data_IF_901404371337
#
_entry.id   IF_901404371337
#
_cell.length_a   1.000
_cell.length_b   1.000
_cell.length_c   1.000
_cell.angle_alpha   90.00
_cell.angle_beta   90.00
_cell.angle_gamma   90.00
#
_symmetry.space_group_name_H-M   'P 1'
#
loop_
_entity.id
_entity.type
_entity.pdbx_description
1 polymer ?
#
# COMPACT_ATOMS: atom_id res chain seq x y z
N UNK A 1 -4.54 19.10 9.34
CA UNK A 1 -3.81 18.19 8.78
C UNK A 1 -2.76 17.38 9.71
N UNK A 2 -2.14 16.39 8.71
CA UNK A 2 -1.37 15.06 9.54
C UNK A 2 -0.56 16.12 10.01
N UNK A 3 -0.50 15.66 11.15
CA UNK A 3 1.06 15.84 12.58
C UNK A 3 2.71 16.00 11.49
N UNK A 4 2.70 14.78 10.99
CA UNK A 4 3.83 14.53 10.19
C UNK A 4 3.88 14.93 9.16
N UNK A 5 2.94 16.40 8.62
CA UNK A 5 3.53 17.22 7.38
C UNK A 5 4.70 17.87 7.93
N UNK A 6 4.97 18.26 8.75
CA UNK A 6 5.97 19.43 9.98
C UNK A 6 7.75 18.36 9.48
N UNK A 7 7.45 17.60 9.30
CA UNK A 7 8.92 16.17 9.24
C UNK A 7 9.03 15.98 7.79
N UNK A 8 8.14 16.30 6.57
CA UNK A 8 8.79 16.53 5.32
C UNK A 8 9.81 17.30 5.09
N UNK A 9 10.68 16.86 4.20
CA UNK A 9 11.77 17.80 3.61
C UNK A 9 11.28 18.95 2.84
N UNK A 10 12.01 20.08 2.89
CA UNK A 10 11.64 21.48 2.30
C UNK A 10 11.76 20.93 0.92
N UNK A 11 12.56 20.19 0.54
CA UNK A 11 12.86 20.00 -0.96
C UNK A 11 11.96 19.31 -1.88
N UNK A 12 10.34 18.19 -0.74
CA UNK A 12 9.57 17.87 -1.31
C UNK A 12 8.12 18.59 -1.75
N UNK A 13 7.80 18.96 -2.57
CA UNK A 13 6.87 19.46 -2.88
C UNK A 13 5.61 18.57 -2.29
N UNK A 14 4.53 19.78 -1.88
CA UNK A 14 3.40 19.13 -1.08
C UNK A 14 2.17 19.45 -2.28
N UNK A 15 1.62 18.06 -3.44
CA UNK A 15 0.38 18.58 -4.29
C UNK A 15 -0.90 17.88 -3.40
N UNK A 16 -2.02 18.30 -3.62
CA UNK A 16 -3.08 17.54 -3.06
C UNK A 16 -4.16 17.28 -3.93
N UNK A 17 -4.55 15.86 -3.76
CA UNK A 17 -5.18 14.96 -4.37
C UNK A 17 -6.14 14.22 -3.65
N UNK A 18 -7.10 13.83 -4.34
CA UNK A 18 -8.07 12.83 -4.21
C UNK A 18 -7.69 11.58 -4.63
N UNK A 19 -7.30 10.28 -4.32
CA UNK A 19 -7.47 9.37 -4.76
C UNK A 19 -8.54 8.95 -5.44
N UNK A 20 -9.77 8.92 -5.06
CA UNK A 20 -11.24 8.81 -5.73
C UNK A 20 -11.27 9.79 -6.74
N UNK A 21 -10.88 10.77 -7.04
CA UNK A 21 -11.05 11.86 -8.20
C UNK A 21 -9.84 12.30 -8.84
N UNK A 22 -9.46 11.34 -10.36
CA UNK A 22 -8.43 11.04 -10.99
C UNK A 22 -7.98 12.36 -11.20
N UNK A 23 -8.98 12.94 -11.89
CA UNK A 23 -8.69 14.54 -12.29
C UNK A 23 -7.67 15.59 -11.32
N UNK A 24 -7.81 15.31 -9.93
CA UNK A 24 -7.06 16.04 -8.71
C UNK A 24 -5.80 15.51 -8.56
N UNK A 25 -5.41 14.20 -9.35
CA UNK A 25 -3.83 13.25 -9.70
C UNK A 25 -3.22 14.35 -10.68
N UNK A 26 -3.85 15.05 -11.42
CA UNK A 26 -2.78 15.70 -12.51
C UNK A 26 -1.59 16.21 -11.95
N UNK A 27 -1.45 16.98 -11.52
CA UNK A 27 -0.71 17.73 -10.61
C UNK A 27 0.69 17.04 -9.99
N UNK A 28 -0.06 15.91 -9.43
CA UNK A 28 1.29 14.96 -8.80
C UNK A 28 1.81 14.34 -9.64
N UNK A 29 1.31 14.12 -11.14
CA UNK A 29 2.08 13.75 -11.94
C UNK A 29 2.58 14.49 -13.13
N UNK A 30 2.51 15.55 -12.94
CA UNK A 30 3.81 16.81 -13.92
C UNK A 30 4.62 16.59 -13.22
N UNK A 31 6.24 16.43 -14.18
CA UNK A 31 7.33 16.63 -14.14
C UNK A 31 7.91 17.37 -14.88
N UNK A 32 9.24 18.23 -14.29
CA UNK A 32 9.80 18.92 -15.58
C UNK A 32 9.89 18.00 -16.79
N UNK A 33 10.37 18.81 -17.86
CA UNK A 33 10.29 18.25 -19.58
C UNK A 33 11.98 17.29 -19.15
N UNK A 34 12.25 16.36 -19.96
CA UNK A 34 13.42 15.49 -20.11
C UNK A 34 13.40 14.62 -18.51
N UNK A 35 12.84 14.61 -17.39
CA UNK A 35 12.80 13.86 -16.40
C UNK A 35 12.05 12.82 -16.61
N UNK A 36 12.90 11.73 -15.28
CA UNK A 36 11.73 10.34 -15.66
C UNK A 36 11.20 10.19 -14.19
N UNK A 37 10.09 9.87 -14.12
CA UNK A 37 9.39 9.99 -13.20
C UNK A 37 9.34 8.13 -12.37
N UNK A 38 8.95 8.10 -11.16
CA UNK A 38 8.98 6.87 -10.20
C UNK A 38 7.87 7.18 -9.08
N UNK A 39 6.80 6.29 -9.51
CA UNK A 39 5.23 6.52 -8.31
C UNK A 39 5.26 5.22 -7.32
N UNK A 40 5.64 5.98 -6.16
CA UNK A 40 5.30 4.47 -4.73
C UNK A 40 3.82 5.13 -4.28
N UNK A 41 3.33 3.93 -4.76
CA UNK A 41 1.85 4.13 -4.37
C UNK A 41 1.48 3.60 -2.95
N UNK A 42 1.50 4.39 -2.09
CA UNK A 42 1.54 3.83 -0.56
C UNK A 42 0.61 4.17 0.27
N UNK A 43 -0.23 4.79 -0.32
CA UNK A 43 -1.68 5.25 0.06
C UNK A 43 -3.09 4.79 0.18
N UNK A 44 -3.32 4.31 1.15
CA UNK A 44 -5.06 3.36 1.41
C UNK A 44 -5.31 3.77 2.13
N UNK A 45 -6.68 3.09 2.93
CA UNK A 45 -7.42 3.46 3.48
C UNK A 45 -6.94 1.78 4.44
N UNK A 46 -7.00 1.80 5.60
CA UNK A 46 -7.13 0.76 6.50
C UNK A 46 -7.84 0.71 7.68
N UNK A 47 -8.48 -0.81 7.73
CA UNK A 47 -9.69 -0.97 8.31
C UNK A 47 -9.69 -2.26 8.79
N UNK A 48 -9.70 -2.40 10.81
CA UNK A 48 -9.83 -3.71 11.27
C UNK A 48 -11.21 -4.34 11.17
N UNK A 49 -12.49 -3.41 10.93
CA UNK A 49 -13.66 -3.77 11.15
C UNK A 49 -14.02 -4.62 9.38
N UNK A 50 -14.22 -6.02 10.33
CA UNK A 50 -14.58 -7.11 8.70
C UNK A 50 -15.59 -6.83 7.96
N UNK A 51 -16.48 -5.37 8.60
CA UNK A 51 -17.84 -5.26 7.39
C UNK A 51 -17.34 -4.80 6.14
N UNK A 52 -18.51 -4.88 5.30
CA UNK A 52 -18.46 -3.96 4.06
C UNK A 52 -18.18 -2.79 4.27
N UNK A 53 -17.34 -2.19 3.31
CA UNK A 53 -17.13 -0.61 3.67
C UNK A 53 -16.84 -0.11 2.28
N UNK A 54 -17.94 0.64 1.47
CA UNK A 54 -17.66 1.17 0.24
C UNK A 54 -16.63 1.93 -0.07
N UNK A 55 -16.53 3.20 0.85
CA UNK A 55 -15.25 4.03 0.84
C UNK A 55 -13.98 2.96 0.80
N UNK A 56 -13.65 2.16 1.61
CA UNK A 56 -12.57 1.07 1.60
C UNK A 56 -12.48 0.61 0.03
N UNK A 57 -13.32 0.39 -0.67
CA UNK A 57 -13.21 -0.22 -2.06
C UNK A 57 -13.11 0.91 -3.01
N UNK A 58 -13.40 2.40 -2.50
CA UNK A 58 -13.29 3.31 -3.61
C UNK A 58 -11.87 3.87 -3.32
N UNK A 59 -11.32 3.98 -2.38
CA UNK A 59 -10.05 4.17 -2.08
C UNK A 59 -9.41 3.20 -2.47
N UNK A 60 -9.07 2.20 -2.20
CA UNK A 60 -8.01 1.26 -1.95
C UNK A 60 -7.86 0.94 -3.41
N UNK A 61 -8.93 0.09 -3.88
CA UNK A 61 -9.23 -0.32 -5.70
C UNK A 61 -9.25 1.10 -6.82
N UNK A 62 -10.40 1.85 -6.48
CA UNK A 62 -10.89 2.68 -7.45
C UNK A 62 -9.77 3.78 -7.25
N UNK A 63 -9.01 3.59 -6.22
CA UNK A 63 -7.61 4.58 -6.19
C UNK A 63 -6.56 4.53 -6.96
N UNK A 64 -6.48 3.20 -6.40
CA UNK A 64 -5.66 2.14 -7.44
C UNK A 64 -5.44 2.07 -8.67
N UNK A 65 -6.52 1.88 -9.27
CA UNK A 65 -6.73 1.97 -10.72
C UNK A 65 -6.39 3.65 -11.55
N UNK A 66 -7.01 4.53 -10.99
CA UNK A 66 -6.78 5.72 -11.30
C UNK A 66 -5.53 6.12 -10.81
N UNK A 67 -4.56 5.76 -10.42
CA UNK A 67 -2.74 5.72 -10.03
C UNK A 67 -2.39 4.90 -11.39
N UNK A 68 -2.87 4.25 -11.56
CA UNK A 68 -2.66 2.89 -12.69
C UNK A 68 -2.59 3.41 -14.01
N UNK A 69 -4.27 3.94 -14.37
CA UNK A 69 -4.52 4.86 -15.20
C UNK A 69 -3.15 6.53 -15.42
N UNK A 70 -3.50 7.19 -14.61
CA UNK A 70 -1.92 8.32 -14.67
C UNK A 70 -1.07 7.35 -15.03
N UNK A 71 -0.34 6.24 -14.15
CA UNK A 71 1.07 6.33 -14.79
C UNK A 71 0.79 5.69 -15.97
N UNK A 72 0.06 4.83 -16.88
CA UNK A 72 0.06 5.01 -17.87
C UNK A 72 -0.09 5.98 -19.36
N UNK A 73 -0.95 6.98 -18.94
CA UNK A 73 -1.15 8.70 -19.72
C UNK A 73 0.39 9.01 -19.64
N UNK A 74 1.13 9.07 -18.33
CA UNK A 74 2.33 9.79 -18.59
C UNK A 74 3.66 8.94 -18.87
N UNK A 75 3.75 9.36 -20.10
CA UNK A 75 5.21 8.62 -20.61
C UNK A 75 6.38 8.85 -19.69
N UNK A 76 6.66 9.79 -19.44
CA UNK A 76 7.68 10.32 -17.91
C UNK A 76 7.44 9.07 -17.09
N UNK A 77 6.39 8.60 -16.37
CA UNK A 77 6.43 7.95 -15.55
C UNK A 77 6.80 6.38 -15.90
N UNK A 78 8.38 5.92 -15.08
CA UNK A 78 8.66 4.74 -15.79
C UNK A 78 8.77 3.46 -15.00
N UNK A 79 8.19 4.09 -13.34
CA UNK A 79 8.15 2.60 -12.96
C UNK A 79 7.32 3.17 -11.83
N UNK A 80 5.90 2.06 -11.17
CA UNK A 80 5.05 2.08 -10.03
C UNK A 80 5.65 0.85 -9.68
N UNK A 81 5.65 1.46 -8.04
CA UNK A 81 5.68 0.85 -6.95
C UNK A 81 4.54 0.29 -6.05
N UNK A 82 3.93 -0.27 -5.84
CA UNK A 82 2.58 -0.67 -5.59
C UNK A 82 2.59 -0.60 -3.73
N UNK A 83 2.18 -0.43 -3.04
CA UNK A 83 2.59 -1.20 -1.34
C UNK A 83 1.06 -1.56 -0.75
N UNK A 84 1.19 -3.06 -1.12
CA UNK A 84 -0.27 -4.05 -0.91
C UNK A 84 0.07 -4.08 0.64
N UNK A 85 -0.07 -5.48 1.12
CA UNK A 85 -0.18 -5.99 2.16
C UNK A 85 -0.07 -7.76 2.12
N UNK A 86 0.67 -8.25 3.14
CA UNK A 86 0.62 -9.49 3.31
C UNK A 86 -0.82 -10.36 3.70
N UNK A 87 -1.74 -9.04 4.04
CA UNK A 87 -3.26 -9.42 4.09
C UNK A 87 -4.04 -9.69 2.68
N UNK A 88 -3.71 -9.64 1.43
CA UNK A 88 -3.66 -9.90 0.39
C UNK A 88 -3.37 -11.28 0.11
N UNK A 89 -2.54 -11.82 0.49
CA UNK A 89 -2.30 -12.90 0.12
C UNK A 89 -2.93 -14.24 0.96
N UNK A 90 -3.91 -15.30 0.56
CA UNK A 90 -4.31 -16.33 0.65
C UNK A 90 -3.72 -16.68 2.18
N UNK A 91 -4.59 -16.71 3.71
CA UNK A 91 -4.20 -17.69 4.52
C UNK A 91 -3.96 -19.12 4.18
N UNK A 92 -2.77 -19.50 4.76
CA UNK A 92 -2.66 -21.16 4.69
C UNK A 92 -2.66 -21.79 5.99
N UNK A 93 -2.92 -22.99 5.80
CA UNK A 93 -3.00 -23.88 7.29
C UNK A 93 -2.27 -23.83 8.21
N UNK A 94 -2.79 -23.72 9.87
CA UNK A 94 -1.49 -23.87 10.58
C UNK A 94 -0.19 -24.73 10.57
N UNK A 95 0.79 -23.90 10.64
CA UNK A 95 2.27 -24.31 10.60
C UNK A 95 2.95 -24.44 9.35
N UNK A 96 1.82 -23.73 8.67
CA UNK A 96 2.44 -23.09 7.03
C UNK A 96 2.92 -22.05 6.40
N UNK A 97 3.83 -21.74 6.48
CA UNK A 97 4.46 -19.85 5.79
C UNK A 97 3.72 -19.76 4.67
N UNK A 98 3.51 -18.37 4.71
CA UNK A 98 3.15 -17.69 3.46
C UNK A 98 3.90 -17.31 2.69
N UNK A 99 3.99 -17.37 1.72
CA UNK A 99 4.37 -17.21 0.32
C UNK A 99 4.12 -16.69 -0.53
N UNK A 100 4.92 -16.23 -1.76
CA UNK A 100 4.12 -15.14 -2.89
C UNK A 100 3.70 -15.78 -3.57
N UNK A 101 2.57 -15.22 -4.12
CA UNK A 101 2.01 -15.97 -5.09
C UNK A 101 1.40 -15.01 -6.82
N UNK A 102 1.30 -15.18 -7.52
CA UNK A 102 0.95 -14.85 -8.67
C UNK A 102 -0.41 -14.35 -9.24
N UNK A 103 -1.07 -14.77 -8.50
CA UNK A 103 -2.36 -14.49 -8.54
C UNK A 103 -3.31 -14.19 -7.46
N UNK A 104 -4.20 -12.99 -7.21
CA UNK A 104 -4.69 -12.58 -6.05
C UNK A 104 -6.44 -12.77 -6.19
N UNK A 105 -6.71 -13.23 -5.28
CA UNK A 105 -8.37 -13.61 -5.12
C UNK A 105 -9.40 -13.19 -4.06
N UNK A 106 -9.46 -12.33 -4.17
CA UNK A 106 -10.61 -11.60 -2.98
C UNK A 106 -11.69 -12.62 -2.07
N UNK A 107 -11.74 -13.79 -2.91
CA UNK A 107 -12.77 -14.70 -2.44
C UNK A 107 -11.85 -15.74 -1.42
N UNK A 108 -10.69 -15.53 -1.57
CA UNK A 108 -9.66 -16.22 -0.91
C UNK A 108 -8.62 -15.87 0.36
N UNK A 109 -9.39 -14.12 0.79
CA UNK A 109 -8.93 -13.36 1.84
C UNK A 109 -10.03 -13.19 3.17
N UNK A 110 -9.55 -13.31 4.24
CA UNK A 110 -10.50 -12.25 4.61
C UNK A 110 -10.37 -11.08 5.36
N UNK A 111 -11.66 -10.88 5.69
CA UNK A 111 -12.02 -9.19 5.82
C UNK A 111 -12.02 -8.27 4.51
N UNK A 112 -12.43 -7.03 4.11
CA UNK A 112 -12.60 -6.37 3.61
C UNK A 112 -11.17 -5.55 3.24
N UNK A 113 -10.65 -5.14 3.95
CA UNK A 113 -9.46 -4.13 3.96
C UNK A 113 -8.41 -5.65 3.01
N UNK A 114 -8.28 -6.58 3.39
CA UNK A 114 -7.28 -7.82 2.72
C UNK A 114 -8.17 -8.04 1.12
N UNK A 115 -9.47 -8.05 1.42
CA UNK A 115 -10.00 -8.16 -0.17
C UNK A 115 -10.02 -7.12 -0.98
N UNK A 116 -9.59 -5.58 -0.61
CA UNK A 116 -9.70 -4.39 -1.44
C UNK A 116 -8.27 -4.60 -1.58
N UNK A 117 -7.42 -5.18 -0.99
CA UNK A 117 -5.84 -5.54 -1.15
C UNK A 117 -5.50 -6.19 -2.51
N UNK A 118 -5.94 -7.31 -2.23
CA UNK A 118 -5.93 -8.47 -2.97
C UNK A 118 -6.49 -7.96 -4.73
N UNK A 119 -7.85 -6.80 -4.82
CA UNK A 119 -8.36 -6.50 -5.86
C UNK A 119 -7.57 -5.29 -6.44
N UNK A 120 -6.48 -4.64 -5.41
CA UNK A 120 -5.61 -3.54 -6.23
C UNK A 120 -4.63 -4.30 -6.62
N UNK A 121 -3.87 -5.69 -6.00
CA UNK A 121 -2.78 -5.59 -6.21
C UNK A 121 -3.20 -6.36 -7.69
N UNK A 122 -4.28 -7.36 -7.78
CA UNK A 122 -4.46 -8.03 -8.87
C UNK A 122 -4.86 -7.06 -10.31
N UNK A 123 -5.66 -5.32 -9.90
CA UNK A 123 -5.42 -4.91 -10.96
C UNK A 123 -4.05 -3.91 -11.50
N UNK A 124 -2.67 -4.21 -10.33
CA UNK A 124 -1.83 -3.92 -10.83
C UNK A 124 -1.23 -4.53 -11.61
N UNK A 125 -1.49 -5.92 -11.29
CA UNK A 125 -0.50 -7.29 -12.35
C UNK A 125 -1.31 -7.25 -13.52
N UNK A 126 -2.21 -6.95 -13.60
CA UNK A 126 -3.32 -7.08 -14.98
C UNK A 126 -2.51 -5.57 -15.80
N UNK A 127 -2.80 -4.85 -15.39
CA UNK A 127 -1.95 -3.14 -15.85
C UNK A 127 -0.79 -3.77 -16.42
N UNK A 128 -0.24 -4.23 -15.83
CA UNK A 128 1.23 -5.16 -16.39
C UNK A 128 1.34 -6.02 -17.26
N UNK A 129 0.23 -6.72 -17.49
CA UNK A 129 0.64 -7.89 -18.29
C UNK A 129 -0.48 -7.34 -19.45
N UNK A 130 -1.73 -6.56 -19.05
CA UNK A 130 -2.35 -6.72 -21.05
C UNK A 130 -1.74 -5.00 -21.20
N UNK A 131 -1.64 -3.67 -20.76
CA UNK A 131 -1.70 -2.53 -20.99
C UNK A 131 0.41 -1.98 -21.05
N UNK A 132 1.14 -3.13 -20.33
CA UNK A 132 2.54 -2.91 -20.92
C UNK A 132 3.08 -1.97 -19.14
N UNK A 133 2.32 -2.08 -18.03
CA UNK A 133 2.64 -1.15 -17.16
C UNK A 133 3.89 -1.64 -16.40
N UNK A 134 4.94 -0.93 -16.36
CA UNK A 134 5.75 -0.69 -15.36
C UNK A 134 6.27 -0.94 -14.14
N UNK A 135 5.52 -2.21 -13.29
CA UNK A 135 5.26 -1.68 -11.87
C UNK A 135 5.51 -3.10 -11.47
N UNK A 136 6.01 -2.79 -10.16
CA UNK A 136 6.51 -4.18 -9.26
C UNK A 136 5.32 -3.69 -7.72
N UNK A 137 5.21 -4.80 -7.03
CA UNK A 137 4.43 -5.02 -5.53
C UNK A 137 5.06 -4.96 -4.76
N UNK A 138 5.20 -3.97 -3.85
CA UNK A 138 5.35 -4.74 -2.14
C UNK A 138 4.59 -5.11 -1.28
N UNK A 139 4.56 -6.19 -0.61
CA UNK A 139 3.69 -6.94 0.57
C UNK A 139 3.97 -6.66 1.51
N UNK A 140 4.13 -5.54 2.41
CA UNK A 140 4.46 -5.27 3.80
C UNK A 140 3.62 -6.10 4.70
N UNK A 141 4.70 -6.81 5.85
CA UNK A 141 3.32 -7.14 7.25
C UNK A 141 3.19 -6.17 8.00
N UNK A 142 2.87 -6.14 9.43
CA UNK A 142 2.87 -5.28 10.07
C UNK A 142 3.67 -4.04 10.19
N UNK A 143 3.43 -3.09 10.17
CA UNK A 143 4.59 -1.75 10.32
C UNK A 143 4.80 -1.52 11.24
N UNK A 144 6.20 -1.29 11.79
CA UNK A 144 6.40 -0.79 13.34
C UNK A 144 7.20 0.56 13.11
N UNK A 145 7.77 1.61 13.90
CA UNK A 145 8.42 2.00 14.00
C UNK A 145 8.31 3.62 14.26
N UNK A 146 9.26 4.39 14.57
CA UNK A 146 9.55 5.93 14.36
C UNK A 146 8.44 6.58 13.76
N UNK A 147 8.12 7.73 14.11
CA UNK A 147 7.40 8.80 13.45
C UNK A 147 5.74 8.41 13.24
N UNK A 148 5.34 7.19 14.03
CA UNK A 148 4.12 7.55 13.70
C UNK A 148 2.89 7.95 14.60
N UNK A 149 3.04 9.51 13.62
CA UNK A 149 2.14 10.26 15.03
C UNK A 149 0.82 10.34 15.14
N UNK A 150 0.28 9.27 13.75
CA UNK A 150 -0.83 9.43 13.59
C UNK A 150 -1.66 7.99 15.20
N UNK A 151 -0.72 7.81 15.61
CA UNK A 151 -0.84 6.73 16.02
C UNK A 151 -2.08 5.39 15.28
N UNK A 152 -1.61 4.59 14.44
CA UNK A 152 -1.92 3.65 13.98
C UNK A 152 -2.11 2.48 14.80
N UNK A 153 -3.20 1.19 14.23
CA UNK A 153 -3.79 0.35 14.35
C UNK A 153 -2.73 -0.71 15.09
N UNK A 154 -1.35 -0.89 14.70
CA UNK A 154 -0.46 -1.99 15.52
C UNK A 154 -0.08 -0.88 16.37
N UNK A 155 0.21 0.05 16.24
CA UNK A 155 1.27 0.89 17.23
C UNK A 155 -0.23 1.49 18.77
N UNK A 156 -1.18 1.81 18.40
CA UNK A 156 -2.19 1.64 19.13
C UNK A 156 -2.46 0.57 19.87
N UNK A 157 -2.58 -1.08 19.17
CA UNK A 157 -2.91 -2.10 20.30
C UNK A 157 -1.96 -1.96 20.77
N UNK A 158 -0.06 -1.73 20.39
CA UNK A 158 0.90 -2.52 21.35
C UNK A 158 1.02 -1.32 22.99
N UNK A 159 0.13 -0.02 22.57
CA UNK A 159 0.51 1.03 23.83
C UNK A 159 -0.73 0.31 24.54
N UNK A 160 -1.60 -0.06 24.09
CA UNK A 160 -3.01 -0.58 24.87
C UNK A 160 -2.24 -1.89 25.48
N UNK A 161 -1.42 -2.60 25.41
CA UNK A 161 -0.93 -3.96 25.62
C UNK A 161 0.29 -3.56 26.85
N UNK A 162 0.85 -2.38 26.85
CA UNK A 162 1.64 -1.79 27.75
C UNK A 162 0.89 -1.31 28.49
N UNK A 163 0.43 -0.78 28.52
CA UNK A 163 -0.43 0.08 29.62
C UNK A 163 -1.67 -0.77 30.51
N UNK A 164 -1.64 -2.01 29.88
CA UNK A 164 -2.86 -3.12 30.36
C UNK A 164 -4.03 -3.02 30.21
N UNK A 165 -4.53 -1.97 29.17
CA UNK A 165 -6.07 -1.86 28.74
C UNK A 165 -6.78 -2.93 27.93
N UNK A 166 -5.55 -4.09 28.00
CA UNK A 166 -6.08 -5.19 26.95
C UNK A 166 -5.33 -6.82 27.82
N UNK A 167 -6.29 -6.97 28.83
CA UNK A 167 -6.05 -7.82 29.94
C UNK A 167 -6.78 -9.37 29.29
N UNK A 168 -7.10 -9.68 27.98
CA UNK A 168 -6.97 -10.90 27.48
C UNK A 168 -5.65 -11.12 26.28
N UNK A 169 -5.14 -12.05 26.09
CA UNK A 169 -4.44 -12.35 24.78
C UNK A 169 -5.04 -13.70 24.04
N UNK A 170 -4.83 -12.91 23.10
CA UNK A 170 -5.16 -14.07 21.86
C UNK A 170 -3.92 -15.18 21.74
N UNK A 171 -4.55 -16.22 21.29
CA UNK A 171 -3.46 -16.56 20.66
C UNK A 171 -3.34 -16.94 19.40
N UNK A 172 -1.68 -16.35 18.52
CA UNK A 172 -1.78 -16.13 17.36
C UNK A 172 -0.33 -15.78 17.46
N UNK A 173 0.39 -14.84 15.96
CA UNK A 173 1.55 -14.88 15.51
C UNK A 173 1.49 -13.70 14.39
N UNK A 174 1.80 -12.94 15.04
CA UNK A 174 1.93 -11.74 14.07
C UNK A 174 3.53 -10.91 13.18
N UNK A 175 3.75 -11.20 11.85
CA UNK A 175 4.81 -10.62 11.58
C UNK A 175 4.95 -9.28 11.53
N UNK A 176 5.84 -8.98 11.59
CA UNK A 176 6.00 -7.07 12.03
C UNK A 176 7.60 -6.72 11.11
N UNK A 177 8.16 -5.64 10.55
CA UNK A 177 8.63 -5.13 10.35
C UNK A 177 8.74 -3.92 10.33
N UNK A 178 10.05 -3.27 10.48
CA UNK A 178 10.54 -1.94 10.67
C UNK A 178 9.87 -1.19 9.54
N UNK A 179 9.59 0.16 9.60
CA UNK A 179 9.12 0.97 8.48
C UNK A 179 10.68 1.42 7.54
N UNK A 180 11.37 1.82 8.32
CA UNK A 180 12.89 2.24 7.70
C UNK A 180 13.10 1.09 6.71
N UNK A 181 13.31 -0.07 7.31
CA UNK A 181 13.10 -1.12 6.60
C UNK A 181 12.63 -1.41 4.99
N UNK A 182 11.59 -1.20 5.36
CA UNK A 182 10.37 -1.10 4.29
C UNK A 182 10.50 0.00 3.44
N UNK A 183 10.48 1.07 3.99
CA UNK A 183 10.98 2.27 3.01
C UNK A 183 12.19 1.93 2.28
N UNK A 184 13.50 1.68 2.58
CA UNK A 184 14.44 1.39 1.93
C UNK A 184 14.09 0.34 1.27
N UNK A 185 13.59 -1.11 1.23
CA UNK A 185 12.76 -1.73 0.62
C UNK A 185 12.05 -1.17 -0.93
N UNK A 186 10.90 -0.32 -0.40
CA UNK A 186 9.88 0.72 -1.63
C UNK A 186 11.30 1.02 -2.85
N UNK A 187 12.30 1.46 -1.99
CA UNK A 187 13.36 2.72 -2.83
C UNK A 187 13.72 1.17 -3.88
N UNK A 188 14.49 0.34 -3.09
CA UNK A 188 15.31 -0.82 -3.81
C UNK A 188 14.40 -1.25 -5.23
N UNK A 189 12.96 -1.47 -4.64
CA UNK A 189 11.89 -1.98 -5.75
C UNK A 189 11.83 -1.06 -6.77
N UNK A 190 12.20 0.68 -6.56
CA UNK A 190 11.78 1.37 -7.29
C UNK A 190 12.66 1.14 -8.63
N UNK A 191 14.31 0.79 -7.99
CA UNK A 191 15.39 0.35 -8.91
C UNK A 191 15.82 -0.52 -9.13
N UNK A 192 15.29 -1.80 -8.73
CA UNK A 192 15.76 -2.87 -8.86
C UNK A 192 14.59 -4.18 -9.06
N UNK A 193 13.08 -3.48 -8.74
CA UNK A 193 12.33 -4.03 -8.59
C UNK A 193 11.77 -5.07 -9.72
N UNK A 194 11.34 -6.35 -10.31
CA UNK A 194 10.68 -7.21 -11.86
C UNK A 194 9.81 -6.66 -11.74
N UNK A 195 9.38 -6.55 -12.88
CA UNK A 195 8.21 -5.79 -13.56
C UNK A 195 7.36 -7.23 -13.46
N UNK A 196 5.90 -7.22 -12.91
CA UNK A 196 4.68 -8.04 -12.48
C UNK A 196 5.42 -8.76 -11.42
N UNK A 197 6.46 -8.86 -10.41
CA UNK A 197 6.74 -8.97 -9.43
C UNK A 197 6.04 -8.50 -7.76
#
# INVERSE_FOLDING_TARGET
GDPAIKYIPKEAEIVKGDLCDIDSLENFFKAPEGTETIVLHVASMVSVNPDFNQKLVDVNVGGTKNIIQKCLEHKECKNLVYVSSTGAIPELPKGQKIKEVNEFDAEKVVGWYSKTKAMATQAVLDAVKKEGLNACVVHPSGILGPQDYAVGETTGTIIKIINGEMPIGMGGSFNLCDVRDLAAGCIAAADRGRKGE
#
